data_IF_694952541282
#
_entry.id   IF_694952541282
#
_cell.length_a   1.000
_cell.length_b   1.000
_cell.length_c   1.000
_cell.angle_alpha   90.00
_cell.angle_beta   90.00
_cell.angle_gamma   90.00
#
_symmetry.space_group_name_H-M   'P 1'
#
loop_
_entity.id
_entity.type
_entity.pdbx_description
1 polymer ?
#
# COMPACT_ATOMS: atom_id res chain seq x y z
N UNK A 1 21.64 -10.95 25.30
CA UNK A 1 21.10 -9.99 24.85
C UNK A 1 20.12 -10.29 23.60
N UNK A 2 18.82 -10.07 23.53
CA UNK A 2 17.44 -10.78 22.97
C UNK A 2 17.66 -10.29 20.96
N UNK A 3 18.01 -10.78 20.24
CA UNK A 3 18.46 -10.35 18.79
C UNK A 3 16.64 -9.82 18.12
N UNK A 4 15.82 -9.38 18.57
CA UNK A 4 14.28 -9.17 18.30
C UNK A 4 14.37 -7.79 17.95
N UNK A 5 15.68 -7.25 18.39
CA UNK A 5 15.90 -5.45 18.21
C UNK A 5 16.91 -5.28 16.64
N UNK A 6 17.62 -6.31 15.75
CA UNK A 6 17.99 -6.07 15.10
C UNK A 6 17.38 -5.51 13.44
N UNK A 7 17.46 -3.68 13.35
CA UNK A 7 16.87 -3.77 11.94
C UNK A 7 17.40 -4.36 10.89
N UNK A 8 18.15 -5.40 10.82
CA UNK A 8 19.09 -6.07 9.58
C UNK A 8 17.93 -7.69 9.68
N UNK A 9 17.67 -8.16 8.79
CA UNK A 9 16.81 -9.22 8.74
C UNK A 9 18.01 -10.50 8.50
N UNK A 10 17.93 -11.50 9.41
CA UNK A 10 18.79 -12.76 9.12
C UNK A 10 19.07 -12.94 6.88
N UNK A 11 20.41 -13.08 7.01
CA UNK A 11 20.70 -13.27 5.77
C UNK A 11 19.72 -14.48 5.26
N UNK A 12 19.24 -13.82 3.72
CA UNK A 12 18.37 -14.76 2.79
C UNK A 12 19.10 -16.15 2.64
N UNK A 13 18.89 -17.27 2.88
CA UNK A 13 19.47 -18.49 2.51
C UNK A 13 18.29 -19.32 1.83
N UNK A 14 18.67 -20.44 1.12
CA UNK A 14 18.08 -21.52 0.59
C UNK A 14 16.61 -21.27 -0.10
N UNK A 15 15.37 -21.63 0.58
CA UNK A 15 14.38 -21.30 -0.31
C UNK A 15 13.94 -19.75 -0.17
N UNK A 16 14.64 -18.85 0.48
CA UNK A 16 14.69 -17.45 0.45
C UNK A 16 15.05 -16.50 -0.38
N UNK A 17 16.31 -17.24 -1.17
CA UNK A 17 17.00 -16.95 -2.22
C UNK A 17 15.85 -16.97 -3.40
N UNK A 18 15.45 -18.36 -3.74
CA UNK A 18 14.29 -18.89 -4.70
C UNK A 18 12.94 -18.16 -4.37
N UNK A 19 12.86 -17.48 -3.44
CA UNK A 19 11.24 -16.57 -3.65
C UNK A 19 12.03 -15.22 -4.22
N UNK A 20 13.15 -14.60 -3.89
CA UNK A 20 13.77 -13.37 -4.07
C UNK A 20 14.14 -13.42 -5.40
N UNK A 21 14.73 -14.37 -5.93
CA UNK A 21 14.31 -14.78 -7.28
C UNK A 21 13.54 -14.63 -8.23
N UNK A 22 12.61 -14.59 -8.03
CA UNK A 22 11.47 -15.27 -9.00
C UNK A 22 10.96 -13.86 -8.64
N UNK A 23 10.56 -13.16 -7.83
CA UNK A 23 9.94 -12.28 -7.45
C UNK A 23 10.72 -10.83 -8.40
N UNK A 24 12.35 -10.80 -8.17
CA UNK A 24 12.96 -9.94 -9.27
C UNK A 24 13.08 -10.16 -10.32
N UNK A 25 12.92 -11.36 -10.87
CA UNK A 25 12.97 -11.89 -12.12
C UNK A 25 11.49 -11.27 -12.49
N UNK A 26 10.56 -11.76 -11.91
CA UNK A 26 9.31 -11.27 -12.21
C UNK A 26 8.72 -9.77 -12.60
N UNK A 27 9.84 -9.11 -11.43
CA UNK A 27 10.20 -7.56 -11.43
C UNK A 27 10.87 -6.41 -12.79
N UNK A 28 12.05 -7.44 -12.99
CA UNK A 28 12.61 -7.09 -13.97
C UNK A 28 11.95 -7.42 -15.29
N UNK A 29 11.30 -8.67 -15.89
CA UNK A 29 10.61 -9.11 -17.06
C UNK A 29 9.68 -7.62 -16.94
N UNK A 30 8.54 -7.40 -15.68
CA UNK A 30 7.06 -6.65 -15.77
C UNK A 30 7.77 -4.92 -16.23
N UNK A 31 9.25 -4.42 -15.77
CA UNK A 31 9.60 -3.17 -15.84
C UNK A 31 10.14 -3.14 -17.44
N UNK A 32 11.20 -4.43 -18.30
CA UNK A 32 11.08 -4.19 -19.57
C UNK A 32 9.94 -4.66 -20.18
N UNK A 33 9.03 -5.30 -20.10
CA UNK A 33 7.46 -5.25 -20.65
C UNK A 33 7.10 -3.67 -21.05
N UNK A 34 7.05 -2.78 -19.93
CA UNK A 34 6.42 -1.47 -19.80
C UNK A 34 7.35 -0.72 -20.39
N UNK A 35 8.21 -0.59 -19.95
CA UNK A 35 9.47 0.27 -20.76
C UNK A 35 9.27 -0.06 -22.14
N UNK A 36 9.55 -1.01 -22.72
CA UNK A 36 9.87 -1.39 -24.33
C UNK A 36 8.04 -1.05 -24.88
N UNK A 37 7.09 -1.90 -24.72
CA UNK A 37 5.66 -1.79 -24.61
C UNK A 37 4.69 -0.25 -25.13
N UNK A 38 5.75 0.61 -23.95
CA UNK A 38 4.81 2.02 -23.49
C UNK A 38 3.82 2.32 -22.69
N UNK A 39 3.49 1.27 -22.41
CA UNK A 39 2.08 0.74 -21.60
C UNK A 39 1.60 1.65 -20.47
N UNK A 40 2.46 2.20 -19.88
CA UNK A 40 2.04 3.14 -18.71
C UNK A 40 1.64 4.22 -19.13
N UNK A 41 -0.13 4.50 -19.08
CA UNK A 41 -1.04 5.26 -19.66
C UNK A 41 -1.13 6.32 -18.70
N UNK A 42 -0.77 6.35 -17.17
CA UNK A 42 -0.92 7.21 -16.26
C UNK A 42 0.68 7.82 -15.87
N UNK A 43 1.85 7.59 -16.15
CA UNK A 43 3.09 8.04 -15.99
C UNK A 43 3.18 9.58 -16.90
N UNK A 44 2.80 9.67 -18.30
CA UNK A 44 2.54 10.61 -18.92
C UNK A 44 1.75 11.67 -17.99
N UNK A 45 1.20 11.60 -17.69
CA UNK A 45 -0.57 12.21 -16.80
C UNK A 45 0.17 13.00 -16.12
N UNK A 46 1.15 12.56 -15.24
CA UNK A 46 2.08 12.95 -13.88
C UNK A 46 2.48 13.16 -14.51
N UNK A 47 3.89 13.33 -16.20
CA UNK A 47 4.51 14.45 -16.39
C UNK A 47 3.75 15.41 -16.95
N UNK A 48 2.93 15.53 -17.45
CA UNK A 48 1.92 16.49 -18.33
C UNK A 48 1.45 17.42 -16.88
N UNK A 49 1.13 16.76 -15.59
CA UNK A 49 0.47 17.70 -14.44
C UNK A 49 1.91 18.54 -13.91
N UNK A 50 3.06 18.04 -13.94
CA UNK A 50 4.18 18.42 -13.23
C UNK A 50 5.09 19.69 -14.26
N UNK A 51 4.51 19.23 -15.72
CA UNK A 51 4.83 20.21 -16.70
C UNK A 51 3.85 21.82 -16.53
N UNK A 52 2.64 21.86 -16.31
CA UNK A 52 1.24 22.37 -16.16
C UNK A 52 1.89 23.30 -14.69
N UNK A 53 1.70 22.69 -13.63
CA UNK A 53 2.06 22.92 -12.59
C UNK A 53 3.46 23.86 -12.08
N UNK A 54 4.62 23.58 -13.16
CA UNK A 54 5.94 24.35 -13.23
C UNK A 54 5.31 25.47 -13.54
N UNK A 55 4.44 25.90 -14.87
CA UNK A 55 4.39 26.90 -15.34
C UNK A 55 3.20 27.68 -14.45
N UNK A 56 2.42 27.81 -13.15
CA UNK A 56 1.71 28.11 -12.69
C UNK A 56 0.54 28.11 -13.17
N UNK A 57 -0.09 26.91 -13.81
CA UNK A 57 -1.28 26.47 -14.77
C UNK A 57 -2.29 25.80 -13.85
N UNK A 58 -3.34 25.86 -13.80
CA UNK A 58 -4.53 25.11 -13.10
C UNK A 58 -4.83 23.63 -13.55
N UNK A 59 -4.14 22.72 -13.37
CA UNK A 59 -4.19 21.17 -14.22
C UNK A 59 -5.44 20.83 -14.01
N UNK A 60 -6.33 20.45 -12.96
CA UNK A 60 -7.11 20.16 -12.58
C UNK A 60 -8.11 21.02 -13.24
N UNK A 61 -8.13 22.24 -13.98
CA UNK A 61 -9.20 22.77 -14.20
C UNK A 61 -8.73 22.79 -16.55
N UNK A 62 -7.88 21.76 -16.72
CA UNK A 62 -7.53 21.45 -17.90
C UNK A 62 -8.58 20.39 -18.63
N UNK A 63 -8.85 20.85 -19.80
CA UNK A 63 -9.68 20.37 -20.96
C UNK A 63 -8.92 19.37 -21.42
N UNK A 64 -9.10 18.29 -22.65
CA UNK A 64 -8.66 17.63 -23.50
C UNK A 64 -7.46 18.86 -24.85
N UNK A 65 -7.87 19.82 -24.58
CA UNK A 65 -7.09 20.36 -25.63
C UNK A 65 -5.57 20.90 -24.94
N UNK A 66 -5.99 21.30 -23.72
CA UNK A 66 -4.85 21.16 -22.67
C UNK A 66 -3.67 20.09 -22.49
N UNK A 67 -4.45 19.11 -22.62
CA UNK A 67 -3.83 17.32 -22.26
C UNK A 67 -2.90 17.44 -23.37
N UNK A 68 -3.73 17.53 -24.99
CA UNK A 68 -3.03 17.12 -26.23
C UNK A 68 -1.95 18.31 -26.24
N UNK A 69 -1.76 19.23 -25.93
CA UNK A 69 -0.86 20.37 -26.04
C UNK A 69 0.14 19.66 -25.47
N UNK A 70 0.08 19.58 -23.92
CA UNK A 70 1.00 19.05 -23.24
C UNK A 70 1.78 18.11 -23.59
N UNK A 71 1.00 17.12 -23.91
CA UNK A 71 1.24 16.02 -24.63
C UNK A 71 2.19 15.69 -25.79
N UNK A 72 1.69 16.91 -26.92
CA UNK A 72 2.73 16.97 -27.92
C UNK A 72 4.00 18.09 -27.65
N UNK A 73 4.02 18.91 -26.72
CA UNK A 73 5.31 19.43 -25.80
C UNK A 73 6.36 18.56 -25.43
N UNK A 74 5.63 17.13 -24.81
CA UNK A 74 6.28 16.49 -23.99
C UNK A 74 6.90 14.97 -24.98
N UNK A 75 6.32 15.24 -26.17
CA UNK A 75 6.39 14.00 -26.97
C UNK A 75 5.56 12.20 -26.65
N UNK A 76 4.45 12.82 -25.94
CA UNK A 76 3.45 11.55 -25.50
C UNK A 76 2.39 11.21 -26.35
N UNK A 77 1.97 10.12 -26.69
CA UNK A 77 1.53 9.48 -27.49
C UNK A 77 -0.12 8.83 -27.23
N UNK A 78 0.40 8.08 -26.00
CA UNK A 78 -0.11 7.69 -25.31
C UNK A 78 -0.55 7.90 -23.83
N UNK A 79 -1.57 8.41 -23.35
CA UNK A 79 -2.35 8.71 -21.75
C UNK A 79 -3.52 8.65 -21.79
N UNK A 80 -3.79 8.51 -20.12
CA UNK A 80 -5.06 8.51 -19.71
C UNK A 80 -5.45 9.34 -19.04
N UNK A 81 -5.67 10.38 -19.78
CA UNK A 81 -6.06 11.51 -18.84
C UNK A 81 -7.47 11.66 -18.17
N UNK A 82 -8.10 12.47 -17.21
CA UNK A 82 -7.42 13.74 -16.20
C UNK A 82 -6.55 13.03 -15.80
N UNK A 83 -5.62 14.59 -14.97
CA UNK A 83 -4.99 13.76 -13.48
C UNK A 83 -5.50 14.31 -12.26
N UNK A 84 -5.94 13.66 -11.35
CA UNK A 84 -6.82 13.56 -10.40
C UNK A 84 -5.95 13.43 -9.15
N UNK A 85 -4.93 13.60 -9.05
CA UNK A 85 -3.84 13.31 -8.06
C UNK A 85 -3.47 14.26 -7.04
N UNK A 86 -2.96 14.04 -5.89
CA UNK A 86 -2.67 15.12 -4.97
C UNK A 86 -1.24 15.62 -5.72
N UNK A 87 -0.99 16.86 -5.77
CA UNK A 87 0.21 17.98 -6.19
C UNK A 87 1.43 16.78 -6.02
N UNK A 88 1.61 16.41 -4.62
CA UNK A 88 2.47 15.37 -4.40
C UNK A 88 2.97 14.34 -5.10
N UNK A 89 2.15 13.35 -6.16
CA UNK A 89 2.42 13.08 -7.30
C UNK A 89 2.91 13.34 -8.23
N UNK A 90 2.61 14.93 -8.53
CA UNK A 90 3.14 15.39 -10.09
C UNK A 90 4.67 15.84 -9.79
N UNK A 91 4.78 16.71 -8.09
CA UNK A 91 6.46 16.65 -7.85
C UNK A 91 7.01 15.75 -8.11
N UNK A 92 6.42 14.45 -7.87
CA UNK A 92 7.51 13.34 -8.22
C UNK A 92 7.87 12.91 -9.54
N UNK A 93 7.14 13.48 -10.32
CA UNK A 93 7.59 13.44 -12.10
C UNK A 93 8.05 14.79 -12.83
N UNK A 94 8.13 15.73 -11.38
CA UNK A 94 9.19 16.95 -12.17
C UNK A 94 10.72 16.66 -12.60
N UNK A 95 11.42 15.53 -11.98
CA UNK A 95 12.79 15.64 -12.96
C UNK A 95 12.14 14.89 -13.94
N UNK A 96 11.14 14.28 -14.37
CA UNK A 96 10.88 13.45 -15.86
C UNK A 96 10.70 14.47 -16.51
N UNK A 97 10.17 15.98 -16.49
CA UNK A 97 9.82 16.78 -17.25
C UNK A 97 11.14 17.14 -18.54
N UNK A 98 12.24 17.18 -18.09
CA UNK A 98 13.29 17.37 -19.25
C UNK A 98 13.67 16.05 -20.24
N UNK A 99 13.13 14.98 -19.79
CA UNK A 99 13.83 13.33 -19.88
C UNK A 99 12.09 12.27 -20.52
N UNK A 100 11.30 12.77 -20.79
CA UNK A 100 10.07 12.02 -20.94
C UNK A 100 10.32 10.56 -20.73
N UNK A 101 10.53 10.03 -22.23
CA UNK A 101 10.94 8.84 -22.65
C UNK A 101 12.23 8.15 -21.29
N UNK A 102 12.99 8.85 -21.55
CA UNK A 102 13.97 7.85 -19.86
C UNK A 102 13.27 7.72 -18.80
N UNK A 103 12.62 8.72 -18.57
CA UNK A 103 11.95 9.26 -17.09
C UNK A 103 10.58 7.72 -17.37
N UNK A 104 9.96 7.13 -18.08
CA UNK A 104 9.04 5.90 -18.00
C UNK A 104 9.99 4.72 -17.50
N UNK A 105 10.94 4.29 -18.08
CA UNK A 105 12.77 3.49 -17.39
C UNK A 105 12.41 3.63 -16.01
N UNK A 106 12.57 5.02 -15.46
CA UNK A 106 12.74 5.60 -14.15
C UNK A 106 11.63 4.94 -13.18
N UNK A 107 10.73 5.70 -13.84
CA UNK A 107 9.85 5.51 -13.00
C UNK A 107 8.94 4.05 -12.74
N UNK A 108 9.28 3.13 -13.91
CA UNK A 108 9.15 1.82 -14.10
C UNK A 108 9.85 1.18 -12.89
N UNK A 109 10.61 1.60 -13.14
CA UNK A 109 12.30 0.59 -12.02
C UNK A 109 11.59 1.08 -10.87
N UNK A 110 11.04 2.68 -10.37
CA UNK A 110 10.78 2.88 -8.89
C UNK A 110 9.31 2.18 -8.28
N UNK A 111 8.39 2.02 -9.04
CA UNK A 111 7.60 0.96 -9.25
C UNK A 111 7.41 -0.16 -8.89
N UNK A 112 8.48 -0.70 -9.72
CA UNK A 112 8.92 -2.26 -9.08
C UNK A 112 9.53 -2.08 -8.01
N UNK A 113 10.41 -1.48 -7.79
CA UNK A 113 11.12 -1.65 -6.55
C UNK A 113 10.40 -1.47 -5.36
N UNK A 114 9.23 -0.30 -5.19
CA UNK A 114 8.18 0.02 -4.21
C UNK A 114 6.89 -1.22 -3.90
N UNK A 115 7.14 -1.75 -5.52
CA UNK A 115 6.48 -3.33 -5.12
C UNK A 115 7.27 -4.18 -4.18
N UNK A 116 8.54 -4.57 -4.60
CA UNK A 116 9.51 -5.73 -4.32
C UNK A 116 9.36 -5.18 -2.51
N UNK A 117 10.09 -3.98 -2.29
CA UNK A 117 10.02 -3.90 -0.74
C UNK A 117 8.74 -4.15 0.01
N UNK A 118 7.59 -3.62 -0.67
CA UNK A 118 6.44 -3.63 -0.08
C UNK A 118 5.83 -5.28 0.84
N UNK A 119 6.40 -6.68 0.25
CA UNK A 119 6.33 -7.93 0.71
C UNK A 119 7.45 -8.01 1.54
N UNK A 120 8.71 -7.61 1.39
CA UNK A 120 9.62 -7.52 2.05
C UNK A 120 9.54 -6.81 3.21
N UNK A 121 8.87 -5.44 3.78
CA UNK A 121 8.45 -5.15 4.64
C UNK A 121 7.01 -5.84 5.45
N UNK A 122 6.27 -6.03 5.02
CA UNK A 122 5.11 -7.10 5.25
C UNK A 122 5.54 -8.41 5.75
N UNK A 123 6.85 -9.04 5.20
CA UNK A 123 7.41 -10.33 5.45
C UNK A 123 8.00 -10.34 7.16
N UNK A 124 8.30 -9.01 7.66
CA UNK A 124 8.65 -8.51 8.45
C UNK A 124 7.93 -8.53 9.84
N UNK A 125 6.06 -9.06 9.52
CA UNK A 125 5.03 -9.38 10.69
C UNK A 125 4.77 -11.23 10.85
N UNK A 126 5.75 -11.84 10.27
CA UNK A 126 5.96 -13.42 10.85
C UNK A 126 7.51 -13.41 11.23
N UNK A 127 7.36 -14.41 12.06
CA UNK A 127 8.75 -15.60 12.28
C UNK A 127 9.37 -15.85 11.03
N UNK A 128 10.69 -16.28 10.74
CA UNK A 128 11.33 -16.65 9.83
C UNK A 128 11.03 -18.66 9.10
N UNK A 129 11.02 -18.56 8.23
CA UNK A 129 10.47 -19.59 7.53
C UNK A 129 9.32 -19.31 6.76
N UNK A 130 8.60 -20.82 6.73
CA UNK A 130 7.64 -20.46 5.95
C UNK A 130 6.23 -19.77 5.18
N UNK A 131 5.79 -19.23 6.97
CA UNK A 131 4.88 -17.95 6.85
C UNK A 131 5.28 -16.91 6.47
N UNK A 132 6.75 -16.32 6.87
CA UNK A 132 7.06 -15.30 5.84
C UNK A 132 7.20 -15.28 3.88
N UNK A 133 7.53 -16.48 3.88
CA UNK A 133 8.08 -16.74 2.39
C UNK A 133 6.14 -16.59 1.72
N UNK A 134 4.94 -17.47 2.32
CA UNK A 134 4.14 -17.91 2.16
C UNK A 134 3.44 -15.45 1.51
N UNK A 135 3.94 -14.75 3.19
CA UNK A 135 3.48 -12.83 2.79
C UNK A 135 4.20 -12.71 1.87
N UNK A 136 5.32 -13.07 1.26
CA UNK A 136 6.36 -12.54 0.14
C UNK A 136 5.59 -12.71 -1.10
N UNK A 137 5.90 -14.57 -1.31
CA UNK A 137 5.18 -14.62 -2.71
C UNK A 137 3.22 -13.88 -2.39
N UNK A 138 2.91 -14.31 -1.37
CA UNK A 138 1.10 -13.89 -1.57
C UNK A 138 0.92 -12.31 -1.94
N UNK A 139 1.59 -11.49 -1.29
CA UNK A 139 1.80 -10.07 -1.88
C UNK A 139 2.47 -9.49 -2.78
N UNK A 140 3.82 -10.54 -3.18
CA UNK A 140 4.40 -10.00 -3.91
C UNK A 140 3.79 -10.58 -5.12
N UNK A 141 2.79 -11.49 -5.42
CA UNK A 141 1.99 -11.88 -6.75
C UNK A 141 0.73 -11.63 -6.98
N UNK A 142 0.64 -10.69 -6.01
CA UNK A 142 -0.77 -9.97 -6.40
C UNK A 142 -0.96 -9.19 -7.53
N UNK A 143 -2.01 -9.71 -8.46
CA UNK A 143 -2.39 -9.03 -9.55
C UNK A 143 -2.86 -7.45 -9.61
N UNK A 144 -2.74 -6.47 -8.53
CA UNK A 144 -3.31 -5.19 -8.32
C UNK A 144 -1.49 -4.89 -8.87
N UNK A 145 -0.46 -5.24 -8.21
CA UNK A 145 0.68 -4.43 -8.54
C UNK A 145 1.16 -4.62 -9.87
N UNK A 146 0.82 -5.94 -10.70
CA UNK A 146 0.97 -5.93 -12.00
C UNK A 146 0.18 -4.85 -13.02
N UNK A 147 -0.91 -4.60 -12.36
CA UNK A 147 -1.82 -3.48 -13.03
C UNK A 147 -1.20 -2.06 -13.11
N UNK A 148 -1.03 -2.17 -12.06
CA UNK A 148 -0.03 -0.86 -11.20
C UNK A 148 0.46 -0.46 -12.20
N UNK A 149 2.03 -1.45 -12.36
CA UNK A 149 3.05 -1.47 -12.68
C UNK A 149 2.28 -1.37 -14.29
N UNK A 150 1.96 -1.95 -15.20
CA UNK A 150 1.52 -2.00 -16.80
C UNK A 150 1.13 -0.32 -16.83
N UNK A 151 0.14 -0.21 -15.60
CA UNK A 151 -0.42 1.33 -16.38
C UNK A 151 0.39 2.75 -15.67
N UNK A 152 1.39 2.50 -14.95
CA UNK A 152 2.48 3.56 -14.62
C UNK A 152 1.40 4.21 -13.38
N UNK A 153 1.18 3.19 -12.88
CA UNK A 153 -0.02 4.07 -11.16
C UNK A 153 1.37 4.23 -10.17
N UNK A 154 0.71 5.58 -9.88
CA UNK A 154 1.75 5.82 -8.65
C UNK A 154 1.20 5.10 -7.31
N UNK A 155 0.59 3.83 -7.49
CA UNK A 155 -0.04 3.22 -6.10
C UNK A 155 1.11 1.94 -5.38
N UNK A 156 1.96 1.17 -6.20
CA UNK A 156 2.89 0.77 -5.29
C UNK A 156 4.04 1.67 -4.36
N UNK A 157 4.08 2.88 -4.65
CA UNK A 157 4.62 4.04 -3.60
C UNK A 157 3.98 4.63 -2.49
N UNK A 158 2.59 4.63 -2.87
CA UNK A 158 1.11 4.33 -1.76
C UNK A 158 1.65 3.22 -0.89
N UNK A 159 1.57 2.22 -1.33
CA UNK A 159 1.25 0.98 -0.47
C UNK A 159 2.71 0.29 -0.10
N UNK A 160 3.70 1.15 -0.49
CA UNK A 160 4.77 0.75 0.58
C UNK A 160 5.20 1.90 2.11
N UNK A 161 4.37 2.96 1.31
CA UNK A 161 4.37 3.92 2.94
C UNK A 161 3.45 3.21 3.63
N UNK A 162 2.24 2.85 3.14
CA UNK A 162 1.17 2.06 3.96
C UNK A 162 1.60 0.76 4.94
N UNK A 163 2.25 -0.04 4.01
CA UNK A 163 3.04 -1.44 4.48
C UNK A 163 3.96 -0.76 5.85
N UNK A 164 4.95 0.15 5.41
CA UNK A 164 5.77 0.73 6.40
C UNK A 164 4.89 1.34 7.72
N UNK A 165 4.25 1.96 7.69
CA UNK A 165 3.08 2.41 8.55
C UNK A 165 2.34 1.35 9.65
N UNK A 166 1.99 0.51 9.04
CA UNK A 166 1.48 -1.07 9.35
C UNK A 166 2.74 -2.10 10.37
N UNK A 167 3.90 -2.06 9.92
CA UNK A 167 4.74 -2.72 10.35
C UNK A 167 5.04 -1.67 11.43
N UNK A 168 5.07 -0.57 11.72
CA UNK A 168 5.68 0.35 12.91
C UNK A 168 4.49 0.33 14.06
N UNK A 169 3.81 0.49 13.41
CA UNK A 169 2.20 0.33 14.50
C UNK A 169 2.17 -1.25 15.42
N UNK A 170 2.12 -1.99 14.20
CA UNK A 170 2.59 -3.42 15.21
C UNK A 170 3.85 -3.39 16.10
N UNK A 171 4.75 -2.69 15.65
CA UNK A 171 5.90 -2.94 16.79
C UNK A 171 5.18 -2.70 17.92
N UNK A 172 5.08 -1.08 17.94
CA UNK A 172 4.42 -0.30 18.87
C UNK A 172 3.42 -0.45 20.47
N UNK A 173 2.97 -1.00 19.25
CA UNK A 173 1.63 -1.98 20.12
C UNK A 173 2.20 -3.33 21.12
N UNK A 174 3.34 -4.03 20.43
CA UNK A 174 4.08 -5.26 20.96
C UNK A 174 4.75 -4.42 22.32
N UNK A 175 5.68 -3.19 21.93
CA UNK A 175 6.27 -2.39 22.75
C UNK A 175 5.62 -1.86 24.34
N UNK A 176 4.34 -1.44 23.50
CA UNK A 176 3.15 -0.88 24.75
C UNK A 176 2.50 -2.08 25.87
N UNK A 177 2.14 -3.40 24.87
CA UNK A 177 1.51 -4.51 26.04
C UNK A 177 2.86 -5.15 26.98
N UNK A 178 4.30 -5.07 26.45
CA UNK A 178 5.16 -5.40 26.90
C UNK A 178 5.73 -4.26 28.35
N UNK A 179 4.95 -2.84 28.48
CA UNK A 179 5.39 -2.09 29.47
C UNK A 179 4.25 -2.63 30.63
N UNK A 180 3.43 -2.86 30.50
CA UNK A 180 2.41 -3.18 31.31
C UNK A 180 2.47 -4.36 32.63
N UNK A 181 3.84 -4.98 32.29
CA UNK A 181 4.83 -5.91 32.97
C UNK A 181 5.49 -5.06 34.30
N UNK A 182 5.41 -3.81 34.29
CA UNK A 182 5.85 -2.90 35.38
C UNK A 182 5.61 -4.29 36.99
N UNK A 183 6.78 -4.44 37.86
CA UNK A 183 6.94 -4.25 39.26
C UNK A 183 5.32 -4.17 39.66
N UNK A 184 4.67 -5.30 39.76
CA UNK A 184 3.21 -5.23 40.41
C UNK A 184 4.10 -5.15 42.14
N UNK A 185 3.44 -3.70 42.69
CA UNK A 185 4.25 -3.21 44.50
C UNK A 185 3.92 -4.93 45.07
N UNK A 186 4.79 -5.13 45.59
CA UNK A 186 5.02 -6.02 46.84
C UNK A 186 4.37 -5.62 47.65
N UNK A 187 3.26 -5.76 47.86
CA UNK A 187 3.14 -4.72 48.79
C UNK A 187 1.33 -4.16 49.32
N UNK A 188 0.26 -4.99 48.96
CA UNK A 188 -0.66 -4.65 49.66
C UNK A 188 -1.41 -6.39 49.49
N UNK A 189 -1.15 -7.86 50.33
CA UNK A 189 -1.38 -8.28 50.89
C UNK A 189 -2.23 -7.92 52.29
N UNK A 190 -3.20 -7.51 52.01
CA UNK A 190 -4.28 -6.57 53.03
C UNK A 190 -5.63 -6.04 53.16
N UNK A 191 -6.52 -6.42 51.68
CA UNK A 191 -7.74 -6.46 52.14
C UNK A 191 -8.60 -6.83 51.25
N UNK A 192 -8.87 -7.66 51.95
CA UNK A 192 -10.16 -8.63 50.92
C UNK A 192 -11.38 -8.00 51.32
N UNK A 193 -12.15 -7.03 49.70
CA UNK A 193 -13.02 -6.52 49.43
C UNK A 193 -14.47 -7.69 50.26
N UNK A 194 -15.16 -6.57 50.98
CA UNK A 194 -16.50 -7.53 51.91
C UNK A 194 -16.88 -7.99 50.82
N UNK A 195 -18.06 -9.06 50.47
CA UNK A 195 -18.94 -8.86 49.36
C UNK A 195 -19.80 -7.88 49.48
N UNK A 196 -20.51 -7.43 48.49
CA UNK A 196 -21.90 -6.77 48.94
C UNK A 196 -22.71 -7.38 49.01
N UNK A 197 -23.98 -6.91 50.00
CA UNK A 197 -25.07 -7.78 50.83
C UNK A 197 -25.94 -7.61 49.80
N UNK A 198 -26.22 -8.90 48.94
CA UNK A 198 -27.63 -9.01 48.16
C UNK A 198 -28.45 -8.46 47.68
N UNK A 199 -28.15 -8.39 46.50
CA UNK A 199 -28.76 -8.06 45.15
C UNK A 199 -28.84 -8.60 44.11
N UNK A 200 -30.84 -9.17 43.70
CA UNK A 200 -30.98 -9.83 43.50
C UNK A 200 -30.60 -10.16 41.96
N UNK A 201 -31.14 -11.78 41.89
CA UNK A 201 -31.14 -12.32 40.54
C UNK A 201 -32.25 -11.56 39.41
N UNK A 202 -31.75 -10.71 38.48
CA UNK A 202 -32.69 -10.31 37.70
C UNK A 202 -32.28 -11.75 36.35
N UNK A 203 -33.42 -12.81 37.00
CA UNK A 203 -33.71 -13.70 35.51
C UNK A 203 -34.28 -13.20 34.21
N UNK A 204 -33.16 -13.29 33.46
CA UNK A 204 -34.18 -13.70 31.77
C UNK A 204 -34.84 -12.23 31.08
N UNK A 205 -33.96 -11.70 30.42
CA UNK A 205 -34.63 -11.06 29.38
C UNK A 205 -33.76 -11.82 28.31
N UNK A 206 -34.67 -12.32 27.13
CA UNK A 206 -34.66 -13.42 25.73
C UNK A 206 -34.42 -12.22 25.31
N UNK A 207 -33.47 -12.11 24.33
CA UNK A 207 -32.81 -11.57 23.06
C UNK A 207 -34.54 -11.65 22.49
N UNK A 208 -35.00 -10.16 21.75
CA UNK A 208 -36.41 -10.17 20.75
C UNK A 208 -35.71 -10.96 19.42
N UNK A 209 -37.23 -11.61 18.37
CA UNK A 209 -36.68 -11.72 17.86
C UNK A 209 -36.15 -10.84 16.36
N UNK A 210 -35.37 -11.61 14.90
CA UNK A 210 -34.96 -11.11 14.16
C UNK A 210 -36.12 -10.38 13.12
N UNK A 211 -36.01 -9.10 12.95
CA UNK A 211 -37.57 -7.95 12.49
C UNK A 211 -37.00 -9.02 10.98
N UNK A 212 -38.37 -9.08 10.66
CA UNK A 212 -38.39 -9.58 8.53
C UNK A 212 -38.31 -8.68 8.14
N UNK A 213 -37.58 -9.43 6.60
CA UNK A 213 -37.42 -8.65 5.93
C UNK A 213 -38.45 -6.82 5.52
N UNK A 214 -37.59 -6.00 5.10
CA UNK A 214 -37.50 -5.00 3.99
C UNK A 214 -37.37 -5.39 2.45
N UNK A 215 -38.89 -5.17 2.20
CA UNK A 215 -39.01 -5.98 0.70
C UNK A 215 -37.76 -4.87 -0.60
N UNK A 216 -37.52 -6.02 -1.21
CA UNK A 216 -36.09 -5.21 -2.37
C UNK A 216 -36.80 -4.19 -2.78
N UNK A 217 -36.49 -2.87 -3.51
CA UNK A 217 -36.82 -1.96 -4.72
C UNK A 217 -37.07 -2.84 -5.78
N UNK A 218 -37.96 -1.76 -6.93
CA UNK A 218 -38.20 -2.55 -7.93
C UNK A 218 -37.24 -2.66 -9.00
N UNK A 219 -36.32 -3.41 -9.53
CA UNK A 219 -36.02 -3.13 -10.99
C UNK A 219 -36.29 -2.46 -12.11
N UNK A 220 -36.01 -1.49 -12.13
CA UNK A 220 -36.30 -0.59 -13.41
C UNK A 220 -35.53 -0.41 -14.19
N UNK A 221 -36.37 -1.50 -15.21
CA UNK A 221 -35.87 -1.59 -16.76
C UNK A 221 -36.39 -0.53 -17.53
N UNK A 222 -35.19 -0.18 -17.97
CA UNK A 222 -34.91 1.03 -19.25
C UNK A 222 -34.08 0.22 -20.27
N UNK A 223 -34.10 0.32 -21.48
CA UNK A 223 -34.90 0.78 -22.63
C UNK A 223 -33.85 1.12 -24.14
#
# INVERSE_FOLDING_TARGET
MNHRNSFLPAPLKGADLAVWGLLLGTCLAAVVFVGRGQTAVDYPVYVMAAYGFLRGENVYAWGEGDYRRAAADLGFTRYAPPYRYPPLTALLAVPFVGLPAAGLWVWSALQGGAWLLTPWILGRLAPAGARRRLIWLGVGLLVPFFVSLYAGQVNPLATVTAAAAVVRLAGGRAAGRGGEGGPRPAGLAGARPRPPPGGQETRGQSPPPPSRGAPAPPRGGGG
#
